data_IF_866902622149
#
_entry.id   IF_866902622149
#
_cell.length_a   1.000
_cell.length_b   1.000
_cell.length_c   1.000
_cell.angle_alpha   90.00
_cell.angle_beta   90.00
_cell.angle_gamma   90.00
#
_symmetry.space_group_name_H-M   'P 1'
#
loop_
_entity.id
_entity.type
_entity.pdbx_description
1 polymer ?
#
# COMPACT_ATOMS: atom_id res chain seq x y z
N UNK A 1 -4.62 4.00 11.94
CA UNK A 1 -4.41 4.29 10.27
C UNK A 1 -4.74 5.41 10.17
N UNK A 2 -4.17 6.26 9.31
CA UNK A 2 -4.65 7.49 8.62
C UNK A 2 -4.28 7.40 7.09
N UNK A 3 -4.99 7.85 6.40
CA UNK A 3 -5.55 8.63 5.05
C UNK A 3 -5.59 9.33 4.40
N UNK A 4 -4.83 9.84 3.51
CA UNK A 4 -4.66 11.53 2.35
C UNK A 4 -4.48 10.86 1.16
N UNK A 5 -4.43 12.28 0.55
CA UNK A 5 -4.62 12.18 -0.99
C UNK A 5 -3.32 13.43 -1.11
N UNK A 6 -2.22 13.37 -1.79
CA UNK A 6 -1.51 13.51 -2.32
C UNK A 6 -1.31 13.74 -4.05
N UNK A 7 -0.55 14.92 -4.34
CA UNK A 7 -0.10 14.70 -5.79
C UNK A 7 0.14 13.48 -6.70
N UNK A 8 0.50 12.59 -5.63
CA UNK A 8 1.59 11.32 -6.87
C UNK A 8 0.71 10.05 -5.93
N UNK A 9 -0.53 10.47 -5.29
CA UNK A 9 -1.63 9.32 -4.88
C UNK A 9 -2.57 9.34 -3.57
N UNK A 10 -3.05 8.38 -3.51
CA UNK A 10 -3.72 7.99 -2.39
C UNK A 10 -2.72 7.22 -1.37
N UNK A 11 -2.64 8.08 0.13
CA UNK A 11 -1.62 7.84 1.27
C UNK A 11 -2.48 6.61 2.18
N UNK A 12 -1.70 5.66 2.91
CA UNK A 12 -2.77 4.97 3.57
C UNK A 12 -1.00 4.64 4.80
N UNK A 13 -1.07 5.42 6.03
CA UNK A 13 -0.47 5.40 7.40
C UNK A 13 -0.97 4.01 8.23
N UNK A 14 -0.28 2.92 7.54
CA UNK A 14 -0.80 1.31 8.47
C UNK A 14 0.38 1.27 9.86
N UNK A 15 1.22 2.16 9.86
CA UNK A 15 2.49 1.99 11.22
C UNK A 15 1.39 2.11 12.43
N UNK A 16 2.07 1.08 13.36
CA UNK A 16 1.65 0.80 14.83
C UNK A 16 0.76 0.18 14.69
N UNK A 17 0.34 -0.27 13.41
CA UNK A 17 -0.89 -1.85 13.19
C UNK A 17 -0.88 -2.49 14.02
N UNK A 18 -1.39 -3.21 14.34
CA UNK A 18 -1.04 -5.16 14.92
C UNK A 18 -1.32 -6.01 13.63
N UNK A 19 -0.31 -6.81 13.25
CA UNK A 19 -0.76 -7.69 12.60
C UNK A 19 -1.94 -8.62 12.39
N UNK A 20 -3.43 -8.78 11.73
CA UNK A 20 -2.81 -8.96 10.19
C UNK A 20 -3.43 -7.56 9.99
N UNK A 21 -3.52 -6.56 10.86
CA UNK A 21 -4.08 -5.04 10.26
C UNK A 21 -3.52 -4.84 8.90
N UNK A 22 -2.81 -4.54 8.93
CA UNK A 22 -1.85 -3.49 7.66
C UNK A 22 -2.43 -4.37 6.85
N UNK A 23 -2.20 -5.48 6.60
CA UNK A 23 -2.55 -6.27 5.23
C UNK A 23 -3.84 -5.91 4.71
N UNK A 24 -4.74 -6.29 5.78
CA UNK A 24 -6.45 -6.33 5.69
C UNK A 24 -6.76 -4.82 5.12
N UNK A 25 -6.00 -3.54 5.97
CA UNK A 25 -6.29 -2.39 5.38
C UNK A 25 -5.81 -1.72 3.93
N UNK A 26 -5.03 -2.53 3.76
CA UNK A 26 -4.23 -1.99 2.26
C UNK A 26 -4.97 -2.80 1.28
N UNK A 27 -5.40 -4.41 1.33
CA UNK A 27 -6.18 -4.66 0.48
C UNK A 27 -7.09 -4.30 0.46
N UNK A 28 -8.51 -4.15 1.58
CA UNK A 28 -9.30 -3.21 1.05
C UNK A 28 -9.49 -1.87 0.67
N UNK A 29 -8.66 -1.04 0.86
CA UNK A 29 -8.17 0.05 -0.38
C UNK A 29 -8.21 -0.07 -1.30
N UNK A 30 -7.30 -0.70 -2.17
CA UNK A 30 -6.81 -1.28 -3.64
C UNK A 30 -8.18 -1.94 -4.20
N UNK A 31 -8.87 -2.17 -3.35
CA UNK A 31 -10.29 -3.62 -3.73
C UNK A 31 -11.01 -2.21 -4.20
N UNK A 32 -11.04 -1.24 -3.69
CA UNK A 32 -12.33 -0.07 -3.61
C UNK A 32 -12.10 0.79 -4.66
N UNK A 33 -10.63 1.05 -5.30
CA UNK A 33 -10.39 1.66 -6.67
C UNK A 33 -10.85 1.14 -7.71
N UNK A 34 -11.51 1.86 -8.73
CA UNK A 34 -11.94 1.13 -9.70
C UNK A 34 -11.01 1.90 -10.75
N UNK A 35 -10.43 3.30 -10.58
CA UNK A 35 -9.83 3.87 -11.78
C UNK A 35 -7.95 2.44 -11.78
N UNK A 36 -7.63 2.15 -13.07
CA UNK A 36 -6.49 1.79 -13.44
C UNK A 36 -5.28 2.41 -13.54
N UNK A 37 -5.24 3.41 -13.39
CA UNK A 37 -4.28 4.83 -13.00
C UNK A 37 -4.13 5.38 -11.58
N UNK A 38 -4.81 4.40 -10.68
CA UNK A 38 -4.82 5.03 -9.20
C UNK A 38 -3.10 4.38 -8.90
N UNK A 39 -2.68 5.44 -7.96
CA UNK A 39 -1.25 5.33 -7.12
C UNK A 39 -1.78 5.14 -5.75
N UNK A 40 -1.57 4.06 -4.93
CA UNK A 40 -1.71 3.69 -3.51
C UNK A 40 -0.23 3.66 -2.99
N UNK A 41 -0.10 4.76 -1.55
CA UNK A 41 1.05 5.21 -0.91
C UNK A 41 1.24 4.81 -0.27
N UNK A 42 1.74 3.18 0.50
CA UNK A 42 1.79 2.84 1.39
C UNK A 42 3.08 3.36 2.52
N UNK A 43 2.59 3.62 3.71
CA UNK A 43 3.54 3.65 4.90
C UNK A 43 3.91 2.58 6.25
N UNK A 44 5.01 1.92 6.00
CA UNK A 44 4.39 0.78 6.83
C UNK A 44 5.92 0.84 7.70
N UNK A 45 5.71 0.07 9.14
CA UNK A 45 6.91 -0.16 9.82
C UNK A 45 8.11 -0.93 9.20
N UNK A 46 7.85 -1.49 8.20
CA UNK A 46 8.75 -2.77 7.77
C UNK A 46 8.21 -3.75 6.64
N UNK A 47 8.85 -4.42 5.94
CA UNK A 47 8.77 -4.86 4.68
C UNK A 47 7.68 -6.15 4.58
N UNK A 48 6.14 -6.08 4.30
CA UNK A 48 5.37 -6.59 4.52
C UNK A 48 5.24 -7.86 3.02
N UNK A 49 6.14 -9.00 3.35
CA UNK A 49 6.45 -9.92 2.50
C UNK A 49 4.88 -10.61 2.15
N UNK A 50 4.17 -10.54 3.32
CA UNK A 50 2.63 -11.56 2.82
C UNK A 50 1.69 -10.83 1.55
N UNK A 51 2.37 -9.50 1.54
CA UNK A 51 1.13 -8.28 0.94
C UNK A 51 1.78 -8.57 -0.50
N UNK A 52 3.02 -8.47 -0.99
CA UNK A 52 3.08 -9.30 -2.91
C UNK A 52 2.42 -10.12 -3.33
N UNK A 53 1.97 -11.24 -2.39
CA UNK A 53 1.57 -12.56 -3.18
C UNK A 53 -0.23 -12.01 -3.29
N UNK A 54 -0.67 -11.50 -2.16
CA UNK A 54 -1.83 -11.31 -2.03
C UNK A 54 -2.39 -10.05 -3.30
N UNK A 55 -1.33 -8.78 -3.64
CA UNK A 55 -1.47 -7.97 -4.54
C UNK A 55 -1.78 -8.47 -5.79
N UNK A 56 -0.41 -9.55 -6.14
CA UNK A 56 -0.40 -10.49 -7.32
C UNK A 56 -1.85 -10.94 -7.86
N UNK A 57 -2.31 -11.52 -6.32
CA UNK A 57 -3.84 -12.27 -7.32
C UNK A 57 -4.84 -11.38 -7.16
N UNK A 58 -4.79 -10.08 -6.96
CA UNK A 58 -5.88 -8.98 -7.49
C UNK A 58 -5.55 -7.98 -8.53
N UNK A 59 -4.42 -8.25 -9.24
CA UNK A 59 -3.83 -7.71 -9.96
C UNK A 59 -3.28 -6.36 -9.98
N UNK A 60 -2.71 -6.30 -8.55
CA UNK A 60 -1.76 -5.19 -8.10
C UNK A 60 -0.34 -5.96 -7.59
N UNK A 61 0.45 -4.54 -7.95
CA UNK A 61 2.06 -4.63 -7.69
C UNK A 61 2.31 -3.76 -6.62
N UNK A 62 3.59 -3.65 -6.10
CA UNK A 62 3.89 -2.91 -5.06
C UNK A 62 5.71 -3.10 -5.23
N UNK A 63 5.82 -1.62 -5.60
CA UNK A 63 7.42 -1.00 -5.45
C UNK A 63 7.91 -0.48 -3.89
N UNK A 64 8.97 -1.04 -3.71
CA UNK A 64 9.73 0.02 -2.61
C UNK A 64 10.49 1.43 -2.66
N UNK A 65 9.93 2.37 -2.67
CA UNK A 65 10.40 3.52 -2.45
C UNK A 65 10.91 4.40 -1.60
N UNK A 66 11.62 5.56 -2.02
CA UNK A 66 12.73 5.88 -1.27
C UNK A 66 11.33 6.97 -0.34
N UNK A 67 11.30 6.80 1.03
CA UNK A 67 11.12 7.34 2.20
C UNK A 67 11.17 7.80 3.62
N UNK A 68 10.44 7.93 4.80
CA UNK A 68 11.53 8.55 6.01
C UNK A 68 12.54 7.11 6.48
N UNK A 69 13.03 8.11 7.07
CA UNK A 69 14.19 7.25 7.94
C UNK A 69 13.18 6.27 8.94
N UNK A 70 13.20 5.04 8.69
CA UNK A 70 12.67 4.29 9.82
C UNK A 70 11.11 3.86 9.10
N UNK A 71 10.70 4.14 8.29
CA UNK A 71 9.41 3.26 7.59
C UNK A 71 9.93 2.74 6.08
N UNK A 72 9.07 1.97 6.21
CA UNK A 72 9.01 1.25 3.90
C UNK A 72 8.47 1.97 3.70
N UNK A 73 8.46 2.71 2.34
CA UNK A 73 7.76 3.09 2.02
C UNK A 73 7.23 2.24 0.45
N UNK A 74 5.60 1.78 0.37
CA UNK A 74 5.57 1.51 -0.70
C UNK A 74 4.48 2.40 -1.73
N UNK A 75 4.92 2.01 -3.41
CA UNK A 75 4.12 2.74 -4.33
C UNK A 75 3.70 1.42 -4.71
N UNK A 76 2.15 0.97 -4.97
CA UNK A 76 0.88 0.61 -5.29
C UNK A 76 0.67 0.73 -6.64
N UNK A 77 0.53 0.36 -7.56
CA UNK A 77 -0.29 0.48 -8.82
C UNK A 77 -0.94 -0.95 -9.36
N UNK A 78 -1.91 -0.92 -10.44
CA UNK A 78 -2.04 -2.06 -11.28
C UNK A 78 -0.82 -2.40 -11.96
N UNK A 79 -0.78 -3.91 -12.29
CA UNK A 79 0.11 -4.93 -12.99
C UNK A 79 -0.39 -4.60 -14.38
N UNK A 80 0.37 -4.26 -14.86
CA UNK A 80 -0.22 -4.07 -16.43
C UNK A 80 -0.39 -5.28 -17.63
#
# INVERSE_FOLDING_TARGET
MKRWTEADGIHIDVRGLSAPQPLVQILSLVRSIDDDRAVVVVHHDRDPQLLYPELAEIGWSAEIVDGEPGEIRLRLSRSA
#
